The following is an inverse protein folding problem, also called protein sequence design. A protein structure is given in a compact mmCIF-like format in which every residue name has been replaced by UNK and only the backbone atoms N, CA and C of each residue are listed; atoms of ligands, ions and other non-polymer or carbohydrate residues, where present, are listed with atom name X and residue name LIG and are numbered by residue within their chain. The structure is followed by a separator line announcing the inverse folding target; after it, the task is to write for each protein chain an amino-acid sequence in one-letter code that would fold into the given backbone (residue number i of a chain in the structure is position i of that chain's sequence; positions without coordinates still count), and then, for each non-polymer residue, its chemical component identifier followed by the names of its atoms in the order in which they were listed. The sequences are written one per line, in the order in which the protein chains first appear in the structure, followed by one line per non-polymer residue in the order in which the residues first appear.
data_IF_922617389523
#
_entry.id   IF_922617389523
#
_cell.length_a   1.000
_cell.length_b   1.000
_cell.length_c   1.000
_cell.angle_alpha   90.00
_cell.angle_beta   90.00
_cell.angle_gamma   90.00
#
_symmetry.space_group_name_H-M   'P 1'
#
loop_
_entity.id
_entity.type
_entity.pdbx_description
1 polymer ?
#
# COMPACT_ATOMS: atom_id res chain seq x y z
N UNK A 1 -3.69 43.68 41.30
CA UNK A 1 -5.20 44.22 41.39
C UNK A 1 -5.51 44.51 40.37
N UNK A 2 -7.12 44.49 40.37
CA UNK A 2 -7.88 43.84 40.97
C UNK A 2 -8.93 42.58 40.49
N UNK A 3 -9.15 41.89 41.61
CA UNK A 3 -9.57 40.82 41.75
C UNK A 3 -11.49 41.40 41.94
N UNK A 4 -12.11 40.49 42.48
CA UNK A 4 -13.84 40.69 41.86
C UNK A 4 -14.99 40.96 42.11
N UNK A 5 -16.27 40.52 42.31
CA UNK A 5 -16.68 40.34 43.35
C UNK A 5 -17.97 38.89 42.92
N UNK A 6 -17.56 37.78 43.61
CA UNK A 6 -17.55 37.72 45.05
C UNK A 6 -19.64 37.27 45.20
N UNK A 7 -19.80 36.47 45.14
CA UNK A 7 -21.25 35.61 46.43
C UNK A 7 -22.32 35.45 45.52
N UNK A 8 -23.11 34.23 45.93
CA UNK A 8 -22.97 33.90 47.19
C UNK A 8 -23.79 32.22 47.00
N UNK A 9 -23.43 31.77 48.32
CA UNK A 9 -24.35 30.26 48.95
C UNK A 9 -24.65 28.78 48.19
N UNK A 10 -24.15 28.04 49.12
CA UNK A 10 -24.14 26.97 49.14
C UNK A 10 -25.80 27.33 50.40
N UNK A 11 -26.78 25.88 49.73
CA UNK A 11 -27.71 25.65 50.98
C UNK A 11 -27.66 24.15 50.47
N UNK A 12 -27.05 23.57 51.60
CA UNK A 12 -27.66 21.83 51.47
C UNK A 12 -28.88 21.80 52.17
N UNK A 13 -29.30 21.19 51.95
CA UNK A 13 -30.66 20.60 52.55
C UNK A 13 -31.22 19.10 52.35
N UNK A 14 -31.49 18.34 53.35
CA UNK A 14 -32.73 17.42 53.19
C UNK A 14 -32.74 15.99 52.50
N UNK A 15 -32.13 15.18 53.31
CA UNK A 15 -32.42 13.98 53.13
C UNK A 15 -34.01 13.59 53.68
N UNK A 16 -34.96 13.14 53.03
CA UNK A 16 -35.64 12.21 53.86
C UNK A 16 -35.30 10.83 53.82
N UNK A 17 -35.49 10.17 54.72
CA UNK A 17 -35.64 8.66 55.35
C UNK A 17 -37.14 8.79 55.13
N UNK A 18 -37.63 7.62 54.53
CA UNK A 18 -38.87 7.23 54.28
C UNK A 18 -38.77 5.58 53.86
N UNK A 19 -38.75 4.66 54.91
CA UNK A 19 -39.09 3.49 54.55
C UNK A 19 -40.85 3.17 54.81
N UNK A 20 -41.07 2.68 54.12
CA UNK A 20 -42.68 1.59 53.49
C UNK A 20 -42.21 0.41 52.65
N UNK A 21 -42.30 -0.57 53.15
CA UNK A 21 -42.49 -1.73 52.37
C UNK A 21 -43.85 -1.71 51.17
N UNK A 22 -43.59 -2.27 50.62
CA UNK A 22 -44.30 -2.91 49.33
C UNK A 22 -43.51 -4.22 48.50
N UNK A 23 -43.72 -4.85 48.79
CA UNK A 23 -44.08 -6.57 48.30
C UNK A 23 -44.54 -6.81 46.86
N UNK A 24 -43.37 -6.71 45.77
CA UNK A 24 -43.74 -7.20 44.82
C UNK A 24 -43.12 -8.57 44.55
N UNK A 25 -43.82 -9.77 43.88
CA UNK A 25 -44.06 -10.96 44.23
C UNK A 25 -42.96 -11.48 43.38
N UNK A 26 -41.32 -12.15 43.89
CA UNK A 26 -40.45 -12.49 42.11
C UNK A 26 -40.98 -13.15 41.08
N UNK A 27 -40.61 -12.95 39.93
CA UNK A 27 -40.55 -13.84 38.73
C UNK A 27 -39.35 -14.78 38.80
N UNK A 28 -39.77 -15.56 39.17
CA UNK A 28 -38.46 -16.82 38.84
C UNK A 28 -38.15 -17.09 37.59
N UNK A 29 -37.10 -16.79 37.08
CA UNK A 29 -36.78 -17.03 35.80
C UNK A 29 -36.28 -18.40 35.77
N UNK A 30 -37.29 -19.28 34.89
CA UNK A 30 -37.03 -20.75 35.10
C UNK A 30 -35.84 -21.15 33.96
N UNK A 31 -35.11 -21.67 34.74
CA UNK A 31 -33.86 -22.72 34.17
C UNK A 31 -34.66 -23.95 33.29
N UNK A 32 -34.87 -23.78 31.99
CA UNK A 32 -35.02 -24.66 31.13
C UNK A 32 -34.20 -24.97 30.54
N UNK A 33 -33.02 -25.74 30.96
CA UNK A 33 -32.26 -26.26 30.33
C UNK A 33 -33.07 -27.58 29.85
N UNK A 34 -33.69 -27.59 27.91
CA UNK A 34 -33.66 -28.57 27.72
C UNK A 34 -32.16 -28.94 27.39
N UNK A 35 -31.69 -30.26 27.63
CA UNK A 35 -30.68 -31.05 26.93
C UNK A 35 -31.03 -31.95 25.92
N UNK A 36 -30.81 -31.62 24.51
CA UNK A 36 -31.11 -32.21 23.78
C UNK A 36 -29.91 -33.55 23.58
N UNK A 37 -30.43 -34.56 23.17
CA UNK A 37 -29.28 -35.73 23.26
C UNK A 37 -28.98 -36.02 22.17
N UNK A 38 -28.02 -35.64 21.13
CA UNK A 38 -27.49 -35.83 19.87
C UNK A 38 -26.44 -34.97 19.25
N UNK A 39 -25.22 -35.12 19.35
CA UNK A 39 -23.68 -34.64 19.16
C UNK A 39 -23.80 -33.57 18.17
N UNK A 40 -23.90 -32.56 18.12
CA UNK A 40 -23.45 -31.77 17.40
C UNK A 40 -22.05 -31.60 17.36
N UNK A 41 -21.32 -31.88 16.36
CA UNK A 41 -19.54 -31.73 16.07
C UNK A 41 -19.81 -30.73 16.31
N UNK A 42 -18.58 -29.87 16.87
CA UNK A 42 -17.74 -28.88 17.57
C UNK A 42 -17.87 -27.87 16.04
N UNK A 43 -18.68 -27.47 15.60
CA UNK A 43 -18.10 -26.11 14.55
C UNK A 43 -18.39 -24.85 15.36
N UNK A 44 -16.64 -25.27 15.06
CA UNK A 44 -15.76 -23.62 15.85
C UNK A 44 -16.85 -22.52 15.12
N UNK A 45 -17.58 -21.53 15.79
CA UNK A 45 -17.99 -20.63 15.67
C UNK A 45 -17.04 -19.55 15.51
N UNK A 46 -16.10 -19.25 14.44
CA UNK A 46 -15.63 -18.63 13.97
C UNK A 46 -15.96 -16.98 14.11
N UNK A 47 -15.56 -16.57 15.29
CA UNK A 47 -15.83 -15.15 15.04
C UNK A 47 -15.58 -14.54 13.68
N UNK A 48 -16.28 -14.06 12.86
CA UNK A 48 -16.43 -13.60 11.68
C UNK A 48 -16.14 -12.06 11.92
N UNK A 49 -14.36 -11.65 11.88
CA UNK A 49 -13.89 -10.83 12.05
C UNK A 49 -14.49 -10.10 10.90
N UNK A 50 -15.75 -8.71 11.10
CA UNK A 50 -16.22 -8.16 9.94
C UNK A 50 -14.64 -7.55 9.65
N UNK A 51 -14.82 -7.84 8.16
CA UNK A 51 -13.23 -7.16 7.78
C UNK A 51 -13.30 -5.35 7.90
N UNK A 52 -13.21 -4.03 8.34
CA UNK A 52 -12.84 -3.00 8.74
C UNK A 52 -11.91 -2.69 8.01
N UNK A 53 -12.47 -1.31 6.64
CA UNK A 53 -11.56 -1.19 5.70
C UNK A 53 -11.24 0.31 6.68
N UNK A 54 -9.95 0.56 6.54
CA UNK A 54 -9.93 1.84 7.07
C UNK A 54 -8.90 2.89 6.06
N UNK A 55 -9.50 4.17 6.09
CA UNK A 55 -9.26 4.88 4.82
C UNK A 55 -7.91 6.02 5.49
N UNK A 56 -6.81 6.47 4.73
CA UNK A 56 -5.68 7.84 5.57
C UNK A 56 -6.28 8.54 4.34
N UNK A 57 -5.71 9.55 4.67
CA UNK A 57 -5.74 10.67 4.04
C UNK A 57 -4.13 10.42 2.89
N UNK A 58 -3.88 10.87 1.68
CA UNK A 58 -2.75 11.14 1.17
C UNK A 58 -2.83 12.77 1.10
N UNK A 59 -1.20 13.23 0.54
CA UNK A 59 -0.46 14.51 -0.11
C UNK A 59 -1.59 14.98 -0.97
N UNK A 60 -1.75 13.75 -2.20
CA UNK A 60 -2.97 14.29 -2.83
C UNK A 60 -4.68 14.39 -3.12
N UNK A 61 -5.50 15.27 -2.76
CA UNK A 61 -6.82 15.19 -2.54
C UNK A 61 -7.76 14.41 -2.96
N UNK A 62 -7.32 14.31 -4.96
CA UNK A 62 -7.95 13.16 -5.34
C UNK A 62 -7.92 11.60 -4.94
N UNK A 63 -6.84 11.45 -4.05
CA UNK A 63 -6.29 9.94 -3.32
C UNK A 63 -6.68 9.40 -2.29
N UNK A 64 -7.03 8.34 -1.97
CA UNK A 64 -7.13 7.79 -0.58
C UNK A 64 -6.36 6.89 -0.51
N UNK A 65 -5.90 6.27 0.68
CA UNK A 65 -4.96 4.60 0.71
C UNK A 65 -6.27 4.20 1.55
N UNK A 66 -6.44 2.73 1.29
CA UNK A 66 -7.53 2.63 1.97
C UNK A 66 -6.82 0.93 2.70
N UNK A 67 -6.69 0.77 3.80
CA UNK A 67 -5.92 -0.61 4.50
C UNK A 67 -7.29 -1.67 5.12
N UNK A 68 -7.45 -2.29 4.16
CA UNK A 68 -7.90 -3.52 4.37
C UNK A 68 -7.63 -4.69 6.15
N UNK A 69 -6.77 -4.53 6.30
CA UNK A 69 -6.02 -5.18 7.21
C UNK A 69 -5.65 -6.42 6.70
N UNK A 70 -5.55 -6.57 5.57
CA UNK A 70 -5.62 -8.24 4.66
C UNK A 70 -4.34 -7.93 3.51
N UNK A 71 -3.95 -8.77 3.82
CA UNK A 71 -2.83 -8.83 2.34
C UNK A 71 -3.40 -8.49 1.00
N UNK A 72 -3.20 -7.72 0.24
CA UNK A 72 -3.57 -7.20 -0.85
C UNK A 72 -2.81 -7.84 -2.37
N UNK A 73 -1.33 -7.74 -2.06
CA UNK A 73 -0.28 -8.26 -3.67
C UNK A 73 0.63 -8.99 -2.17
N UNK A 74 1.02 -9.80 -2.58
CA UNK A 74 1.87 -10.83 -1.93
C UNK A 74 3.94 -10.46 -2.25
N UNK A 75 3.88 -9.55 -3.28
CA UNK A 75 5.16 -8.49 -3.15
C UNK A 75 4.51 -7.60 -4.57
N UNK A 76 5.54 -6.55 -4.71
CA UNK A 76 5.58 -5.54 -5.25
C UNK A 76 4.39 -4.82 -5.33
N UNK A 77 4.19 -4.12 -6.28
CA UNK A 77 2.88 -3.00 -6.60
C UNK A 77 2.07 -3.26 -8.04
N UNK A 78 0.86 -2.73 -8.45
CA UNK A 78 0.48 -2.79 -8.90
C UNK A 78 -0.42 -1.55 -9.34
N UNK A 79 -0.19 -0.50 -10.53
CA UNK A 79 -1.36 0.36 -10.69
C UNK A 79 -1.89 0.07 -12.10
N UNK A 80 -3.29 0.69 -12.05
CA UNK A 80 -4.21 0.67 -13.04
C UNK A 80 -4.96 1.85 -13.12
N UNK A 81 -4.36 2.48 -14.50
CA UNK A 81 -4.99 3.78 -14.49
C UNK A 81 -6.24 3.73 -15.68
N UNK A 82 -6.52 2.88 -16.34
CA UNK A 82 -7.45 2.29 -17.15
C UNK A 82 -8.67 1.50 -17.19
N UNK A 83 -10.09 1.35 -17.11
CA UNK A 83 -10.75 -0.04 -17.21
C UNK A 83 -10.08 -1.27 -17.83
N UNK A 84 -9.59 -1.37 -18.82
CA UNK A 84 -9.19 -2.35 -19.53
C UNK A 84 -8.09 -3.05 -19.33
N UNK A 85 -6.61 -2.06 -18.20
CA UNK A 85 -5.76 -2.68 -17.38
C UNK A 85 -6.43 -3.37 -16.14
N UNK A 86 -7.50 -2.57 -15.26
CA UNK A 86 -8.03 -3.04 -14.28
C UNK A 86 -8.71 -4.68 -14.48
N UNK A 87 -8.79 -5.07 -15.75
CA UNK A 87 -9.22 -6.31 -16.23
C UNK A 87 -8.45 -7.56 -15.67
N UNK A 88 -6.92 -7.12 -15.38
CA UNK A 88 -6.22 -8.55 -14.25
C UNK A 88 -6.53 -8.42 -13.05
N UNK A 89 -7.40 -7.68 -12.57
CA UNK A 89 -8.11 -8.00 -11.16
C UNK A 89 -9.17 -8.08 -10.86
N UNK A 90 -10.33 -9.14 -10.10
CA UNK A 90 -11.90 -8.56 -10.23
C UNK A 90 -11.91 -7.66 -9.16
N UNK A 91 -10.92 -7.57 -8.26
CA UNK A 91 -11.32 -6.20 -6.96
C UNK A 91 -11.03 -5.01 -7.74
N UNK A 92 -10.03 -4.59 -8.83
CA UNK A 92 -9.99 -3.37 -9.27
C UNK A 92 -11.24 -3.55 -10.62
N UNK A 93 -11.39 -4.53 -11.04
CA UNK A 93 -12.59 -4.22 -12.44
C UNK A 93 -13.73 -3.73 -11.40
N UNK A 94 -14.21 -4.30 -9.85
CA UNK A 94 -15.15 -3.58 -9.20
C UNK A 94 -15.14 -2.18 -8.68
N UNK A 95 -14.01 -2.10 -8.59
CA UNK A 95 -13.79 -0.60 -8.20
C UNK A 95 -13.67 0.66 -8.80
N UNK A 96 -13.22 0.19 -10.31
CA UNK A 96 -13.12 0.74 -11.49
C UNK A 96 -15.19 0.85 -12.19
N UNK A 97 -15.83 -0.03 -11.46
CA UNK A 97 -17.22 -0.02 -11.88
C UNK A 97 -17.99 1.17 -11.63
N UNK A 98 -17.28 1.78 -9.92
CA UNK A 98 -18.42 3.10 -9.38
C UNK A 98 -17.95 3.85 -10.24
N UNK A 99 -19.06 4.77 -10.27
CA UNK A 99 -18.62 6.37 -11.13
C UNK A 99 -17.89 7.29 -10.61
N UNK A 100 -17.13 7.71 -10.86
CA UNK A 100 -16.31 8.71 -10.52
C UNK A 100 -14.46 8.63 -10.22
N UNK A 101 -14.57 7.15 -10.41
CA UNK A 101 -12.70 6.36 -10.49
C UNK A 101 -12.26 6.31 -11.51
N UNK A 102 -11.20 6.87 -11.51
CA UNK A 102 -10.13 7.05 -12.75
C UNK A 102 -8.70 6.27 -12.76
N UNK A 103 -8.43 5.84 -11.07
CA UNK A 103 -7.14 5.08 -10.80
C UNK A 103 -7.28 4.24 -9.33
N UNK A 104 -6.60 3.14 -9.77
CA UNK A 104 -6.37 2.57 -8.57
C UNK A 104 -5.26 1.63 -8.95
N UNK A 105 -4.50 1.74 -7.54
CA UNK A 105 -3.24 1.07 -7.05
C UNK A 105 -3.19 0.70 -5.64
N UNK A 106 -2.20 -0.83 -6.04
CA UNK A 106 -2.31 -1.47 -5.25
C UNK A 106 -0.94 -2.10 -4.25
N UNK A 107 -0.76 -1.64 -3.56
CA UNK A 107 0.58 -2.07 -2.71
C UNK A 107 0.37 -3.78 -2.26
N UNK A 108 1.21 -3.94 -1.26
CA UNK A 108 1.19 -4.86 -0.46
C UNK A 108 0.22 -5.68 0.83
N UNK A 109 -0.29 -4.33 1.52
CA UNK A 109 -1.16 -4.66 2.71
C UNK A 109 -1.83 -3.24 2.35
N UNK A 110 -1.85 -2.37 0.92
CA UNK A 110 -3.05 -1.25 1.11
C UNK A 110 -3.58 -0.79 -0.86
N UNK A 111 -4.38 -0.53 -0.87
CA UNK A 111 -4.67 -0.10 -1.99
C UNK A 111 -5.12 1.42 -1.78
N UNK A 112 -4.45 2.26 -2.88
CA UNK A 112 -4.67 3.54 -3.21
C UNK A 112 -6.23 4.11 -4.36
N UNK A 113 -7.14 4.66 -4.35
CA UNK A 113 -7.97 4.83 -4.87
C UNK A 113 -8.19 5.88 -5.69
N UNK A 114 -8.07 6.17 -6.80
CA UNK A 114 -8.20 8.04 -7.05
C UNK A 114 -9.25 8.43 -7.92
N UNK A 115 -9.69 9.43 -7.62
CA UNK A 115 -11.33 10.11 -8.33
C UNK A 115 -11.05 10.90 -9.25
N UNK A 116 -12.21 11.89 -10.08
CA UNK A 116 -11.79 12.48 -11.43
C UNK A 116 -11.72 14.09 -10.11
N UNK A 117 -12.46 14.04 -9.36
CA UNK A 117 -12.71 15.21 -8.37
C UNK A 117 -12.44 15.08 -6.95
N UNK A 118 -12.31 15.72 -6.27
CA UNK A 118 -11.86 15.53 -4.39
C UNK A 118 -13.50 15.32 -3.96
N UNK A 119 -14.38 16.27 -4.24
CA UNK A 119 -15.60 16.44 -4.05
C UNK A 119 -16.56 15.10 -3.91
N UNK A 120 -16.00 14.37 -4.87
CA UNK A 120 -16.98 12.96 -5.33
C UNK A 120 -16.76 12.04 -4.23
N UNK A 121 -15.72 12.02 -3.20
CA UNK A 121 -15.53 11.20 -2.57
C UNK A 121 -16.82 10.98 -1.25
N UNK A 122 -17.39 12.05 -1.06
CA UNK A 122 -18.30 12.14 0.07
C UNK A 122 -19.36 10.99 -0.64
N UNK A 123 -19.62 10.63 -1.86
CA UNK A 123 -20.28 9.95 -2.68
C UNK A 123 -19.96 8.20 -2.82
N UNK A 124 -18.82 8.48 -3.16
CA UNK A 124 -17.82 7.25 -3.63
C UNK A 124 -17.43 6.69 -2.66
N UNK A 125 -17.18 6.75 -1.23
CA UNK A 125 -16.62 6.23 -0.13
C UNK A 125 -16.96 5.01 -0.01
N UNK A 126 -18.75 4.92 0.54
CA UNK A 126 -19.07 4.07 0.97
C UNK A 126 -19.40 2.46 -0.13
N UNK A 127 -19.50 3.08 -1.43
CA UNK A 127 -19.48 2.11 -2.29
C UNK A 127 -18.02 1.66 -2.10
N UNK A 128 -16.54 2.15 -2.37
CA UNK A 128 -15.75 1.59 -2.33
C UNK A 128 -15.60 0.63 -1.20
N UNK A 129 -15.67 1.11 0.05
CA UNK A 129 -15.74 0.31 1.11
C UNK A 129 -16.78 -1.20 0.84
N UNK A 130 -17.55 -0.97 0.64
CA UNK A 130 -18.69 -2.11 0.30
C UNK A 130 -18.06 -3.05 -0.57
N UNK A 131 -17.40 -2.49 -1.92
CA UNK A 131 -16.74 -3.63 -2.96
C UNK A 131 -15.34 -3.95 -2.49
N UNK A 132 -14.96 -3.90 -1.20
CA UNK A 132 -13.66 -4.07 -0.87
C UNK A 132 -13.98 -4.98 -0.13
N UNK A 133 -15.29 -5.03 1.33
CA UNK A 133 -15.34 -6.04 2.14
C UNK A 133 -16.38 -6.98 1.52
N UNK A 134 -17.16 -6.78 0.58
CA UNK A 134 -17.83 -8.16 -0.11
C UNK A 134 -16.61 -8.94 -1.05
N UNK A 135 -15.65 -8.42 -1.51
CA UNK A 135 -14.45 -8.88 -2.08
C UNK A 135 -13.86 -10.10 -1.16
N UNK A 136 -12.99 -9.44 -0.35
CA UNK A 136 -12.59 -10.07 0.66
C UNK A 136 -13.36 -11.20 1.47
N UNK A 137 -14.87 -11.17 1.47
CA UNK A 137 -15.87 -12.19 2.38
C UNK A 137 -15.69 -12.81 1.02
N UNK A 138 -16.11 -13.04 -0.42
CA UNK A 138 -16.40 -13.80 -1.33
C UNK A 138 -15.05 -14.81 -1.71
N UNK A 139 -13.60 -14.04 -0.82
CA UNK A 139 -12.46 -14.82 -0.87
C UNK A 139 -11.86 -14.94 -2.40
N UNK A 140 -12.47 -14.58 -3.39
CA UNK A 140 -11.61 -14.54 -4.43
C UNK A 140 -10.52 -14.02 -4.67
N UNK A 141 -9.52 -14.63 -5.59
CA UNK A 141 -8.06 -14.26 -5.50
C UNK A 141 -8.03 -12.58 -6.33
N UNK A 142 -6.93 -11.57 -5.44
CA UNK A 142 -6.75 -11.10 -5.82
C UNK A 142 -6.43 -10.46 -7.66
N UNK A 143 -5.59 -11.34 -8.46
CA UNK A 143 -5.44 -11.69 -9.29
C UNK A 143 -6.20 -12.40 -10.16
N UNK A 144 -6.51 -12.31 -11.50
CA UNK A 144 -7.00 -13.45 -12.32
C UNK A 144 -5.86 -14.90 -12.77
N UNK A 145 -4.82 -14.11 -12.92
CA UNK A 145 -3.68 -14.82 -13.05
C UNK A 145 -2.48 -14.97 -11.99
N UNK A 146 -1.96 -15.95 -11.48
CA UNK A 146 -1.16 -15.74 -10.56
C UNK A 146 0.52 -15.13 -10.98
N UNK A 147 0.54 -15.38 -12.79
CA UNK A 147 1.60 -14.74 -13.76
C UNK A 147 1.66 -13.48 -13.69
N UNK A 148 0.54 -12.78 -13.10
CA UNK A 148 0.27 -11.33 -13.36
C UNK A 148 0.99 -10.69 -12.29
N UNK A 149 1.54 -11.86 -11.17
CA UNK A 149 2.14 -10.27 -10.27
C UNK A 149 3.12 -10.17 -10.41
N UNK A 150 3.42 -8.43 -9.68
CA UNK A 150 4.13 -7.31 -10.75
C UNK A 150 5.47 -7.98 -9.58
N UNK A 151 6.34 -7.89 -10.70
CA UNK A 151 8.08 -7.71 -10.48
C UNK A 151 8.34 -6.78 -9.43
N UNK A 152 9.29 -7.01 -8.40
CA UNK A 152 9.93 -5.62 -7.58
C UNK A 152 10.01 -4.27 -8.25
N UNK A 153 8.85 -3.36 -8.57
CA UNK A 153 8.53 -2.17 -9.33
C UNK A 153 9.82 -2.16 -9.82
N UNK A 154 10.81 -2.80 -10.42
CA UNK A 154 11.99 -2.31 -11.60
C UNK A 154 13.50 -2.14 -10.41
N UNK A 155 13.19 -2.36 -9.18
CA UNK A 155 14.52 -2.06 -8.32
C UNK A 155 14.82 -3.35 -7.60
N UNK A 156 14.26 -5.19 -8.54
CA UNK A 156 15.37 -6.33 -8.46
C UNK A 156 16.79 -5.68 -8.65
N UNK A 157 17.77 -6.05 -8.04
CA UNK A 157 19.16 -6.29 -8.14
C UNK A 157 19.16 -7.36 -9.11
N UNK A 158 19.82 -7.15 -10.77
CA UNK A 158 20.11 -8.21 -11.78
C UNK A 158 21.36 -8.56 -11.76
N UNK A 159 22.04 -9.22 -12.25
CA UNK A 159 23.54 -10.43 -12.29
C UNK A 159 23.79 -9.06 -13.19
N UNK A 160 23.00 -8.99 -14.49
CA UNK A 160 23.26 -7.60 -15.77
C UNK A 160 23.32 -6.17 -15.25
N UNK A 161 23.09 -6.03 -13.82
CA UNK A 161 22.89 -4.55 -13.10
C UNK A 161 24.52 -3.90 -12.93
N UNK A 162 25.13 -2.88 -13.49
CA UNK A 162 26.39 -2.06 -13.20
C UNK A 162 26.54 -1.99 -11.47
N UNK A 163 27.20 -1.89 -10.91
CA UNK A 163 27.34 -1.87 -9.42
C UNK A 163 26.92 -0.35 -9.08
N UNK A 164 26.74 0.50 -10.22
CA UNK A 164 25.48 1.98 -10.13
C UNK A 164 24.22 1.63 -9.83
N UNK A 165 23.87 0.86 -10.67
CA UNK A 165 22.37 0.51 -11.01
C UNK A 165 22.01 0.15 -9.73
N UNK A 166 22.64 -1.10 -8.79
CA UNK A 166 22.64 -1.90 -7.79
C UNK A 166 22.28 -1.06 -6.76
N UNK A 167 23.22 0.49 -6.46
CA UNK A 167 23.34 0.90 -5.40
C UNK A 167 22.36 2.00 -5.28
N UNK A 168 21.67 2.11 -6.74
CA UNK A 168 20.55 3.39 -6.68
C UNK A 168 19.24 2.38 -6.62
N UNK A 169 19.07 1.10 -6.96
CA UNK A 169 17.87 0.36 -6.76
C UNK A 169 17.68 0.11 -5.21
N UNK A 170 18.74 -0.26 -4.57
CA UNK A 170 19.00 -0.75 -2.85
C UNK A 170 18.57 0.77 -2.19
N UNK A 171 19.27 1.73 -2.68
CA UNK A 171 18.70 3.14 -1.71
C UNK A 171 17.11 3.23 -2.45
N UNK A 172 16.86 3.28 -3.43
CA UNK A 172 15.16 3.34 -3.86
C UNK A 172 14.44 2.65 -2.43
N UNK A 173 14.95 1.28 -2.80
CA UNK A 173 13.98 0.03 -1.79
C UNK A 173 13.88 0.54 -0.89
N UNK A 174 15.18 0.85 0.16
CA UNK A 174 15.27 1.17 1.50
C UNK A 174 14.87 2.74 2.03
N UNK A 175 15.25 3.44 1.30
CA UNK A 175 14.63 4.71 2.02
C UNK A 175 13.70 5.74 1.24
N UNK A 176 13.28 5.32 -0.24
CA UNK A 176 12.39 6.27 -0.89
C UNK A 176 11.15 5.65 -0.60
N UNK A 177 11.04 4.30 -1.02
CA UNK A 177 9.89 3.52 -1.44
C UNK A 177 8.83 4.07 0.07
N UNK A 178 9.45 3.47 1.50
CA UNK A 178 8.86 3.25 1.97
C UNK A 178 8.07 4.45 2.16
N UNK A 179 8.53 5.74 2.20
CA UNK A 179 7.70 7.44 2.79
C UNK A 179 7.02 7.37 1.68
N UNK A 180 7.02 6.85 -0.06
CA UNK A 180 6.04 7.00 -1.28
C UNK A 180 4.89 6.34 -0.74
N UNK A 181 5.43 4.74 -0.12
CA UNK A 181 4.14 3.87 -0.16
C UNK A 181 2.87 4.35 1.41
N UNK A 182 3.75 5.04 2.60
CA UNK A 182 3.29 5.85 3.18
C UNK A 182 1.83 7.01 2.78
N UNK A 183 2.55 7.59 1.65
CA UNK A 183 1.55 8.58 1.03
C UNK A 183 0.96 7.89 0.18
N UNK A 184 0.84 6.47 0.46
CA UNK A 184 -0.16 5.70 -1.05
C UNK A 184 0.27 5.90 -2.20
N UNK A 185 1.24 5.87 -2.71
CA UNK A 185 2.12 5.20 -3.84
C UNK A 185 3.11 4.81 -4.17
N UNK A 186 3.83 4.40 -5.15
CA UNK A 186 5.09 3.80 -4.89
C UNK A 186 5.88 4.27 -6.07
N UNK A 187 7.47 3.94 -6.18
CA UNK A 187 8.29 4.58 -7.22
C UNK A 187 8.87 3.15 -7.67
N UNK A 188 8.63 2.99 -9.29
CA UNK A 188 9.24 2.17 -9.93
C UNK A 188 10.72 2.69 -10.84
N UNK A 189 11.76 2.22 -10.97
CA UNK A 189 12.99 2.14 -11.67
C UNK A 189 12.88 1.45 -12.58
N UNK A 190 13.06 2.97 -14.01
CA UNK A 190 13.36 1.65 -14.84
C UNK A 190 14.12 2.46 -16.22
N UNK A 191 15.47 2.87 -15.36
CA UNK A 191 17.14 2.54 -16.14
C UNK A 191 17.50 3.83 -15.92
N UNK A 192 19.24 3.91 -15.93
CA UNK A 192 20.18 4.75 -15.84
C UNK A 192 20.77 5.10 -17.00
N UNK A 193 20.85 6.39 -17.42
CA UNK A 193 21.93 6.45 -18.88
C UNK A 193 22.32 8.13 -18.70
N UNK A 194 23.34 8.17 -18.78
CA UNK A 194 24.33 9.54 -19.20
C UNK A 194 23.59 10.56 -17.68
N UNK A 195 23.98 9.76 -16.67
CA UNK A 195 23.92 10.29 -15.24
C UNK A 195 22.79 11.06 -14.85
N UNK A 196 21.44 10.05 -15.86
CA UNK A 196 20.08 10.90 -15.43
C UNK A 196 19.28 9.17 -15.05
N UNK A 197 18.74 9.46 -13.85
CA UNK A 197 17.69 8.32 -13.46
C UNK A 197 16.55 8.29 -13.87
N UNK A 198 16.25 7.65 -14.73
CA UNK A 198 14.73 6.97 -15.04
C UNK A 198 13.67 6.63 -13.99
N UNK A 199 12.89 7.05 -13.81
CA UNK A 199 11.89 6.34 -12.77
C UNK A 199 10.70 7.13 -13.03
N UNK A 200 10.05 6.00 -12.85
CA UNK A 200 7.85 5.75 -12.73
C UNK A 200 7.59 6.27 -11.36
N UNK A 201 6.48 7.05 -11.49
CA UNK A 201 5.15 7.32 -10.18
C UNK A 201 4.33 6.78 -10.35
N UNK A 202 3.89 5.98 -9.72
CA UNK A 202 2.84 5.00 -9.50
C UNK A 202 1.62 5.65 -8.22
N UNK A 203 0.52 5.53 -8.37
CA UNK A 203 -0.64 5.76 -7.67
C UNK A 203 -0.70 7.24 -7.05
N UNK A 204 -0.88 7.08 -5.62
CA UNK A 204 -1.66 9.09 -5.04
C UNK A 204 -0.21 9.95 -5.62
N UNK A 205 0.88 9.36 -6.08
CA UNK A 205 1.96 10.56 -6.26
C UNK A 205 1.78 10.95 -8.14
N UNK A 206 0.62 10.12 -8.40
CA UNK A 206 0.54 10.05 -9.85
C UNK A 206 -0.36 11.53 -10.07
N UNK A 207 0.04 12.55 -10.85
CA UNK A 207 -0.56 13.72 -11.40
C UNK A 207 -1.30 14.56 -10.11
N UNK A 208 -0.49 14.29 -9.09
CA UNK A 208 0.00 15.29 -7.87
C UNK A 208 0.31 16.93 -7.71
N UNK A 209 -0.25 17.98 -7.84
CA UNK A 209 0.33 18.90 -8.35
C UNK A 209 1.34 19.55 -7.18
N UNK A 210 1.02 19.23 -6.02
CA UNK A 210 2.06 19.18 -4.64
C UNK A 210 3.13 18.33 -4.78
N UNK A 211 3.09 17.10 -4.76
CA UNK A 211 4.22 15.97 -4.53
C UNK A 211 4.65 16.09 -5.72
N UNK A 212 4.88 16.33 -6.92
CA UNK A 212 5.30 15.56 -8.12
C UNK A 212 6.76 16.43 -8.40
N UNK A 213 6.96 17.74 -7.85
CA UNK A 213 7.66 18.21 -8.06
C UNK A 213 8.49 18.36 -6.96
N UNK A 214 8.21 18.23 -5.31
CA UNK A 214 8.58 18.16 -4.48
C UNK A 214 9.42 16.81 -3.82
N UNK A 215 8.99 15.21 -4.67
CA UNK A 215 9.01 14.28 -4.38
C UNK A 215 10.33 14.21 -5.47
N UNK A 216 10.23 14.23 -6.84
CA UNK A 216 11.33 14.35 -7.45
C UNK A 216 12.34 14.98 -6.88
N UNK A 217 12.70 16.69 -6.73
CA UNK A 217 13.42 16.95 -6.12
C UNK A 217 14.40 16.29 -4.97
N UNK A 218 13.33 15.55 -3.99
CA UNK A 218 13.65 15.42 -2.57
C UNK A 218 14.60 13.31 -3.70
N UNK A 219 14.12 12.71 -4.12
CA UNK A 219 14.52 11.55 -4.80
C UNK A 219 15.83 11.88 -5.75
N UNK A 220 15.79 13.40 -6.48
CA UNK A 220 17.02 13.78 -7.19
C UNK A 220 17.72 14.14 -5.76
N UNK A 221 18.11 15.01 -5.26
CA UNK A 221 18.55 15.33 -4.05
C UNK A 221 19.65 14.24 -2.79
N UNK A 222 19.05 13.61 -2.41
CA UNK A 222 19.09 11.65 -2.28
C UNK A 222 19.83 11.34 -3.19
N UNK A 223 19.53 10.73 -4.19
CA UNK A 223 20.66 10.11 -5.33
C UNK A 223 21.62 10.75 -5.27
N UNK A 224 21.90 12.06 -5.98
CA UNK A 224 22.82 12.55 -5.71
C UNK A 224 23.81 12.56 -4.47
N UNK A 225 23.53 12.98 -3.76
CA UNK A 225 24.29 12.74 -2.22
C UNK A 225 25.05 11.27 -2.52
N UNK A 226 24.44 10.14 -2.25
CA UNK A 226 25.03 8.97 -1.68
C UNK A 226 25.15 8.60 -3.47
N UNK A 227 25.12 9.13 -4.36
CA UNK A 227 25.97 8.42 -5.50
C UNK A 227 26.29 9.60 -6.76
N UNK A 228 27.53 9.51 -6.73
CA UNK A 228 28.25 11.08 -6.79
C UNK A 228 27.90 11.13 -9.00
N UNK A 229 27.55 9.75 -9.44
CA UNK A 229 27.25 10.15 -10.77
C UNK A 229 26.05 9.99 -11.16
N UNK A 230 25.12 10.40 -10.15
CA UNK A 230 24.02 10.89 -10.93
C UNK A 230 23.78 12.09 -10.85
N UNK A 231 23.04 12.56 -11.74
CA UNK A 231 23.40 14.46 -12.37
C UNK A 231 21.70 14.85 -11.88
N UNK A 232 20.41 14.01 -12.77
CA UNK A 232 19.28 14.25 -12.66
C UNK A 232 18.47 13.31 -12.63
N UNK A 233 16.87 13.64 -11.97
CA UNK A 233 16.44 12.31 -12.28
C UNK A 233 15.45 13.09 -12.88
N UNK A 234 14.28 11.89 -13.78
CA UNK A 234 13.04 12.35 -14.54
C UNK A 234 12.36 11.04 -14.39
N UNK A 235 11.23 11.30 -14.95
CA UNK A 235 10.19 10.85 -14.63
C UNK A 235 9.54 10.61 -16.07
N UNK A 236 9.31 9.04 -16.57
CA UNK A 236 9.08 8.15 -17.32
C UNK A 236 7.34 7.61 -17.35
N UNK A 237 6.43 8.47 -17.83
CA UNK A 237 4.62 7.82 -17.68
C UNK A 237 4.70 6.30 -18.43
N UNK A 238 4.07 5.16 -18.07
CA UNK A 238 4.11 4.11 -18.63
C UNK A 238 3.14 4.10 -20.37
N UNK A 239 4.32 4.11 -20.96
CA UNK A 239 3.57 4.28 -22.41
C UNK A 239 4.84 4.53 -23.10
N UNK A 240 5.78 5.07 -22.93
CA UNK A 240 6.99 5.14 -23.71
C UNK A 240 7.97 3.48 -23.59
N UNK A 241 7.80 2.95 -24.72
CA UNK A 241 8.39 1.62 -24.51
C UNK A 241 9.92 2.53 -24.53
N UNK A 242 10.89 1.90 -23.41
CA UNK A 242 12.63 2.11 -23.14
C UNK A 242 12.78 1.34 -24.70
N UNK A 243 12.45 2.28 -25.60
CA UNK A 243 13.74 0.75 -27.44
C UNK A 243 15.38 0.55 -26.65
N UNK A 244 15.29 -0.31 -25.50
CA UNK A 244 16.59 -1.16 -25.54
C UNK A 244 17.02 -1.31 -26.71
N UNK A 245 17.79 -1.34 -27.50
CA UNK A 245 17.84 -1.48 -28.56
C UNK A 245 18.82 -2.25 -28.50
N UNK A 246 18.59 -3.44 -27.15
CA UNK A 246 19.55 -4.73 -27.19
C UNK A 246 18.62 -5.96 -27.47
N UNK A 247 17.40 -5.97 -27.90
CA UNK A 247 16.42 -6.52 -28.37
C UNK A 247 16.82 -7.48 -29.63
N UNK A 248 17.78 -6.41 -30.61
CA UNK A 248 17.69 -6.63 -32.06
C UNK A 248 18.90 -7.58 -32.45
N UNK A 249 19.68 -8.30 -31.81
CA UNK A 249 21.24 -8.91 -32.05
C UNK A 249 20.81 -10.03 -31.16
N UNK A 250 19.75 -10.85 -31.26
CA UNK A 250 19.60 -12.39 -30.95
C UNK A 250 18.46 -12.97 -31.87
N UNK A 251 18.90 -12.91 -33.36
CA UNK A 251 17.98 -13.77 -34.34
C UNK A 251 19.08 -14.23 -35.25
N UNK A 252 20.42 -13.67 -35.51
CA UNK A 252 21.67 -13.83 -37.00
C UNK A 252 22.24 -14.28 -36.17
N UNK A 253 22.79 -15.13 -35.52
CA UNK A 253 24.32 -16.45 -35.15
C UNK A 253 23.91 -17.57 -34.23
N UNK A 254 23.20 -18.11 -34.44
CA UNK A 254 23.43 -19.61 -34.43
C UNK A 254 24.68 -20.18 -35.02
N UNK A 255 25.65 -20.34 -33.82
CA UNK A 255 26.77 -20.83 -34.65
C UNK A 255 28.03 -21.40 -33.73
N UNK A 256 28.04 -22.70 -33.15
CA UNK A 256 29.18 -23.31 -32.55
C UNK A 256 29.83 -22.80 -31.46
N UNK A 257 29.64 -23.99 -30.65
CA UNK A 257 29.82 -23.89 -28.71
C UNK A 257 31.77 -24.27 -29.06
N UNK A 258 31.78 -23.53 -28.02
CA UNK A 258 33.14 -24.30 -27.39
C UNK A 258 33.30 -24.08 -25.74
N UNK A 259 33.59 -24.69 -25.43
CA UNK A 259 33.69 -24.56 -23.39
C UNK A 259 35.14 -24.12 -23.58
N UNK A 260 35.36 -23.30 -22.21
CA UNK A 260 36.18 -23.16 -21.73
C UNK A 260 36.70 -22.54 -19.76
N UNK A 261 36.80 -23.23 -19.32
CA UNK A 261 36.45 -23.00 -18.13
C UNK A 261 37.52 -21.72 -17.33
N UNK A 262 36.68 -21.04 -16.41
CA UNK A 262 38.05 -20.70 -15.25
C UNK A 262 37.17 -20.32 -14.10
N UNK A 263 37.74 -20.94 -12.81
CA UNK A 263 36.83 -19.82 -11.45
C UNK A 263 37.73 -18.62 -11.60
N UNK A 264 36.98 -17.91 -10.76
CA UNK A 264 37.26 -17.07 -10.08
C UNK A 264 35.75 -16.84 -9.12
N UNK A 265 36.35 -17.20 -7.80
CA UNK A 265 35.74 -16.61 -6.87
C UNK A 265 36.17 -15.81 -6.15
N UNK A 266 35.12 -14.18 -6.30
CA UNK A 266 35.48 -13.07 -5.19
C UNK A 266 34.54 -13.61 -4.14
N UNK A 267 35.39 -13.59 -2.96
CA UNK A 267 35.04 -13.37 -1.60
C UNK A 267 33.79 -12.69 -1.13
N UNK A 268 33.19 -13.39 -0.21
CA UNK A 268 31.97 -12.36 0.49
C UNK A 268 32.21 -11.62 1.10
N UNK A 269 33.54 -11.24 1.56
CA UNK A 269 34.06 -10.59 2.68
C UNK A 269 34.28 -8.71 2.99
N UNK A 270 34.04 -8.39 2.51
CA UNK A 270 34.08 -7.11 2.19
C UNK A 270 33.06 -5.86 2.50
N UNK A 271 31.66 -6.53 3.19
CA UNK A 271 30.59 -5.73 3.70
C UNK A 271 30.05 -5.99 5.35
N UNK A 272 31.13 -7.16 5.58
CA UNK A 272 30.79 -7.05 7.19
C UNK A 272 30.90 -5.78 8.27
N UNK A 273 31.89 -5.16 7.73
CA UNK A 273 32.51 -4.33 8.72
C UNK A 273 31.35 -2.49 8.31
N UNK A 274 29.97 -2.44 7.91
CA UNK A 274 29.69 -1.24 8.00
C UNK A 274 28.18 -1.62 8.60
N UNK A 275 28.40 -2.74 9.75
CA UNK A 275 27.51 -2.26 10.80
C UNK A 275 27.47 -2.21 12.39
N UNK A 276 28.64 -1.65 12.33
CA UNK A 276 29.26 -1.13 13.26
C UNK A 276 29.08 0.35 13.84
N UNK A 277 28.47 1.41 12.90
CA UNK A 277 28.21 2.67 13.43
C UNK A 277 26.30 3.11 13.62
N UNK A 278 25.80 2.71 14.37
CA UNK A 278 24.56 3.06 14.98
C UNK A 278 24.19 4.57 14.84
N UNK A 279 23.68 5.07 13.35
CA UNK A 279 22.69 5.75 14.37
C UNK A 279 21.26 5.90 13.93
#
# INVERSE_FOLDING_TARGET
FPSPPMGLRHLATHIPRFGATTHWKGLKYSKYIRQTPWGIPNTVIGYVRSLFVQAQPTPNPKSKKLIPGKEVLESGSMDFQSKDEAKRSPLARRIFSIEGVTGVFFGTDFLTVTVKEEEIWSNVQADVFTVIREFYEDGKPILDNPSDQPNDAGTAILESDSSTVCVIKDLLEERIRPTVQDDGGDIAFRGFENGTVYVELRGSCVGCPSSSVTLKQGVQNMLMHYVPEVMSVEERQCGDKVGTEEEKVISESEGVVEEKSSEEVIDRTHFDRLKDLGF
#
